data_IF_152873346078
#
_entry.id   IF_152873346078
#
_cell.length_a   1.000
_cell.length_b   1.000
_cell.length_c   1.000
_cell.angle_alpha   90.00
_cell.angle_beta   90.00
_cell.angle_gamma   90.00
#
_symmetry.space_group_name_H-M   'P 1'
#
loop_
_entity.id
_entity.type
_entity.pdbx_description
1 polymer ?
#
# COMPACT_ATOMS: atom_id res chain seq x y z
N UNK A 1 29.81 -16.69 18.81
CA UNK A 1 28.53 -16.10 18.42
C UNK A 1 28.38 -15.47 19.60
N UNK A 2 27.88 -14.17 19.36
CA UNK A 2 28.17 -12.99 20.73
C UNK A 2 27.03 -12.44 20.34
N UNK A 3 25.63 -13.31 21.47
CA UNK A 3 24.26 -12.83 21.15
C UNK A 3 24.07 -11.38 21.76
N UNK A 4 23.89 -10.12 21.27
CA UNK A 4 23.75 -8.61 22.16
C UNK A 4 22.19 -8.86 22.14
N UNK A 5 21.81 -8.74 23.27
CA UNK A 5 20.34 -8.91 23.86
C UNK A 5 19.76 -7.38 24.02
N UNK A 6 20.47 -6.69 24.28
CA UNK A 6 20.21 -5.23 24.33
C UNK A 6 21.22 -4.08 23.49
N UNK A 7 20.76 -3.74 22.65
CA UNK A 7 21.96 -2.49 21.86
C UNK A 7 21.75 -1.21 22.13
N UNK A 8 20.97 -0.87 22.83
CA UNK A 8 20.95 0.62 23.25
C UNK A 8 19.80 1.22 24.39
N UNK A 9 20.88 2.05 24.31
CA UNK A 9 20.40 2.45 26.75
C UNK A 9 19.26 3.47 25.82
N UNK A 10 18.56 3.91 26.59
CA UNK A 10 17.35 4.76 26.71
C UNK A 10 17.36 5.87 26.02
N UNK A 11 18.51 6.49 25.43
CA UNK A 11 18.64 7.79 25.01
C UNK A 11 19.20 8.13 23.32
N UNK A 12 19.42 6.66 23.05
CA UNK A 12 19.68 6.81 21.50
C UNK A 12 18.45 6.50 20.40
N UNK A 13 17.85 7.17 19.74
CA UNK A 13 17.46 7.18 18.16
C UNK A 13 17.19 5.71 18.25
N UNK A 14 15.82 5.17 18.13
CA UNK A 14 15.36 3.88 18.08
C UNK A 14 15.66 3.24 16.61
N UNK A 15 16.12 2.32 15.86
CA UNK A 15 16.15 2.08 14.67
C UNK A 15 14.88 2.13 14.31
N UNK A 16 14.55 2.69 13.52
CA UNK A 16 12.87 2.11 12.83
C UNK A 16 13.39 0.97 12.20
N UNK A 17 12.87 -0.26 12.86
CA UNK A 17 12.91 -1.24 12.75
C UNK A 17 11.50 -2.20 11.24
N UNK A 18 10.47 -0.70 10.68
CA UNK A 18 10.01 -1.12 9.39
C UNK A 18 10.49 -1.40 8.41
N UNK A 19 10.24 -1.90 7.09
CA UNK A 19 10.73 -1.90 6.22
C UNK A 19 9.88 -0.84 5.34
N UNK A 20 10.34 -0.53 3.99
CA UNK A 20 9.83 0.13 2.77
C UNK A 20 9.81 -0.77 1.97
N UNK A 21 8.72 -0.77 1.17
CA UNK A 21 8.22 -1.60 0.14
C UNK A 21 8.05 -0.68 -0.71
N UNK A 22 8.91 -1.51 -1.69
CA UNK A 22 9.08 -0.18 -3.15
C UNK A 22 8.19 -1.35 -4.61
N UNK A 23 7.06 -0.59 -4.88
CA UNK A 23 6.40 -1.18 -5.72
C UNK A 23 7.74 -1.12 -7.04
N UNK A 24 8.56 -2.31 -7.21
CA UNK A 24 8.71 -2.42 -8.90
C UNK A 24 7.58 -3.07 -9.77
N UNK A 25 6.96 -1.63 -10.90
CA UNK A 25 6.41 -1.86 -12.04
C UNK A 25 6.93 -2.67 -12.62
N UNK A 26 6.44 -3.44 -13.25
CA UNK A 26 6.25 -4.79 -14.66
C UNK A 26 6.03 -3.73 -15.09
N UNK A 27 6.34 -3.63 -16.82
CA UNK A 27 5.50 -3.48 -18.00
C UNK A 27 4.81 -4.09 -18.65
N UNK A 28 4.94 -5.86 -17.91
CA UNK A 28 4.25 -6.67 -18.95
C UNK A 28 3.05 -7.45 -18.09
N UNK A 29 2.24 -8.65 -18.39
CA UNK A 29 1.52 -8.51 -17.97
C UNK A 29 1.44 -9.69 -16.50
N UNK A 30 2.87 -9.88 -16.10
CA UNK A 30 3.26 -10.43 -14.71
C UNK A 30 2.75 -9.40 -13.68
N UNK A 31 2.07 -7.77 -13.70
CA UNK A 31 2.08 -6.58 -12.97
C UNK A 31 3.55 -6.07 -12.12
N UNK A 32 3.04 -5.30 -11.47
CA UNK A 32 4.18 -5.11 -10.22
C UNK A 32 4.78 -6.10 -9.25
N UNK A 33 5.82 -6.05 -8.57
CA UNK A 33 6.06 -6.48 -7.46
C UNK A 33 6.48 -5.62 -6.32
N UNK A 34 6.64 -6.10 -5.01
CA UNK A 34 7.13 -5.26 -3.74
C UNK A 34 8.57 -6.06 -3.93
N UNK A 35 9.52 -4.84 -3.39
CA UNK A 35 10.67 -5.68 -3.30
C UNK A 35 11.19 -4.84 -2.17
N UNK A 36 12.41 -5.29 -1.30
CA UNK A 36 13.08 -4.39 -0.42
C UNK A 36 14.61 -4.02 -0.43
N UNK A 37 14.86 -2.74 0.05
CA UNK A 37 16.30 -2.51 -0.34
C UNK A 37 16.79 -2.27 0.98
N UNK A 38 18.47 -2.83 0.88
CA UNK A 38 18.66 -2.59 2.12
C UNK A 38 19.43 -0.72 2.41
N UNK A 39 19.09 -1.03 4.04
CA UNK A 39 19.77 0.58 4.04
C UNK A 39 20.91 0.48 4.22
N UNK A 40 21.66 1.58 3.27
CA UNK A 40 22.79 2.22 3.16
C UNK A 40 23.61 3.23 3.49
N UNK A 41 25.06 2.82 4.25
CA UNK A 41 25.42 3.84 4.84
C UNK A 41 26.24 4.95 4.00
N UNK A 42 26.01 5.34 2.48
CA UNK A 42 26.17 6.09 2.34
C UNK A 42 25.18 7.39 1.89
N UNK A 43 24.50 6.93 2.25
CA UNK A 43 23.08 7.72 1.92
C UNK A 43 22.60 8.77 3.17
N UNK A 44 23.52 9.18 4.71
CA UNK A 44 23.57 9.83 5.68
C UNK A 44 22.38 9.27 6.62
N UNK A 45 21.30 9.05 6.26
CA UNK A 45 19.90 9.46 6.81
C UNK A 45 19.04 8.56 7.52
N UNK A 46 19.91 6.99 7.69
CA UNK A 46 19.54 6.03 8.23
C UNK A 46 21.04 5.17 8.58
N UNK A 47 21.51 5.76 9.49
CA UNK A 47 22.63 5.00 10.43
C UNK A 47 22.12 4.00 11.22
N UNK A 48 20.83 4.59 11.57
CA UNK A 48 20.20 3.60 12.55
C UNK A 48 19.69 2.50 11.55
N UNK A 49 19.44 2.12 10.81
CA UNK A 49 19.49 1.50 9.81
C UNK A 49 19.89 0.22 9.47
N UNK A 50 21.48 0.82 9.55
CA UNK A 50 22.63 0.07 8.94
C UNK A 50 22.88 -1.35 9.30
N UNK A 51 22.72 -2.50 7.66
CA UNK A 51 22.75 -3.63 7.74
C UNK A 51 20.99 -3.67 7.54
N UNK A 52 19.98 -3.61 7.89
CA UNK A 52 19.21 -3.41 7.96
C UNK A 52 18.19 -3.74 6.76
N UNK A 53 16.84 -2.94 6.31
CA UNK A 53 16.42 -2.62 5.16
C UNK A 53 15.95 -1.20 5.34
N UNK A 54 15.50 -0.60 4.32
CA UNK A 54 15.00 0.94 4.34
C UNK A 54 14.30 1.04 4.73
N UNK A 55 13.76 2.22 5.82
CA UNK A 55 12.52 2.43 6.14
C UNK A 55 12.57 3.96 6.23
N UNK A 56 12.52 4.79 5.35
CA UNK A 56 12.47 6.36 4.73
C UNK A 56 10.56 6.39 4.08
N UNK A 57 9.64 5.18 3.96
CA UNK A 57 8.34 5.39 3.48
C UNK A 57 7.68 4.55 3.79
N UNK A 58 7.72 4.84 5.05
CA UNK A 58 6.78 3.99 5.55
C UNK A 58 5.19 4.48 5.61
N UNK A 59 5.13 5.24 5.54
CA UNK A 59 3.50 5.40 5.08
C UNK A 59 3.05 5.65 3.54
N UNK A 60 3.88 5.80 2.64
CA UNK A 60 3.54 5.10 1.75
C UNK A 60 3.71 3.26 1.36
N UNK A 61 4.37 2.50 2.26
CA UNK A 61 4.56 1.45 2.49
C UNK A 61 3.27 0.79 2.74
N UNK A 62 2.79 1.58 4.18
CA UNK A 62 1.32 0.79 4.51
C UNK A 62 0.23 1.51 3.81
N UNK A 63 -0.10 2.40 3.09
CA UNK A 63 -1.14 2.59 1.98
C UNK A 63 -0.29 1.55 0.88
N UNK A 64 0.09 1.12 -0.06
CA UNK A 64 0.41 -0.19 -0.87
C UNK A 64 0.20 -1.30 -0.26
N UNK A 65 0.35 -1.52 0.97
CA UNK A 65 0.00 -2.85 1.76
C UNK A 65 -1.70 -2.91 2.00
N UNK A 66 -2.37 -1.89 2.62
CA UNK A 66 -3.59 -1.60 2.26
C UNK A 66 -4.18 -2.11 1.03
N UNK A 67 -3.77 -1.14 -0.13
CA UNK A 67 -4.26 -1.15 -1.00
C UNK A 67 -4.05 -2.75 -1.77
N UNK A 68 -2.60 -3.09 -2.36
CA UNK A 68 -2.33 -4.01 -2.76
C UNK A 68 -2.27 -5.21 -2.73
N UNK A 69 -2.89 -5.59 -1.32
CA UNK A 69 -3.02 -6.75 -0.40
C UNK A 69 -4.53 -7.12 -1.23
N UNK A 70 -4.58 -8.53 -1.05
CA UNK A 70 -6.01 -9.16 -1.07
C UNK A 70 -7.14 -9.05 0.30
N UNK A 71 -8.03 -8.35 0.46
CA UNK A 71 -9.07 -8.64 1.81
C UNK A 71 -10.29 -9.45 1.34
N UNK A 72 -10.48 -10.28 2.14
CA UNK A 72 -11.58 -11.70 2.15
C UNK A 72 -12.68 -10.77 1.34
N UNK A 73 -12.87 -11.66 0.06
CA UNK A 73 -14.56 -11.27 0.05
C UNK A 73 -16.16 -11.39 0.69
N UNK A 74 -16.82 -10.13 0.97
CA UNK A 74 -18.14 -10.23 1.86
C UNK A 74 -18.96 -11.46 1.30
N UNK A 75 -19.49 -12.17 1.87
CA UNK A 75 -20.50 -12.95 1.66
C UNK A 75 -21.42 -12.98 0.46
N UNK A 76 -21.78 -11.27 0.23
CA UNK A 76 -22.55 -11.02 -0.75
C UNK A 76 -21.99 -10.34 -1.67
N UNK A 77 -20.54 -10.19 -1.95
CA UNK A 77 -20.07 -9.96 -2.91
C UNK A 77 -19.94 -11.14 -4.11
N UNK A 78 -19.89 -10.58 -5.35
CA UNK A 78 -19.41 -11.16 -6.56
C UNK A 78 -18.17 -11.14 -7.07
N UNK A 79 -18.27 -12.98 -6.97
CA UNK A 79 -16.46 -13.41 -7.08
C UNK A 79 -16.53 -13.34 -8.91
N UNK A 80 -15.34 -12.36 -9.03
CA UNK A 80 -14.73 -12.41 -11.30
C UNK A 80 -14.52 -13.98 -11.58
N UNK A 81 -13.82 -14.60 -11.03
CA UNK A 81 -14.07 -15.84 -11.18
C UNK A 81 -14.94 -17.29 -10.73
N UNK A 82 -15.79 -17.22 -10.26
CA UNK A 82 -16.61 -17.85 -9.86
C UNK A 82 -16.41 -19.29 -9.30
N UNK A 83 -15.20 -19.59 -8.93
CA UNK A 83 -14.52 -20.49 -8.33
C UNK A 83 -14.79 -20.89 -6.81
N UNK A 84 -15.28 -19.93 -6.18
CA UNK A 84 -15.59 -19.64 -4.50
C UNK A 84 -14.85 -19.23 -4.02
N UNK A 85 -13.38 -19.10 -4.21
CA UNK A 85 -12.22 -18.28 -3.45
C UNK A 85 -12.50 -16.84 -3.52
N UNK A 86 -12.34 -16.99 -2.12
CA UNK A 86 -12.61 -15.17 -1.68
C UNK A 86 -11.53 -14.73 -1.20
N UNK A 87 -10.39 -14.96 -1.97
CA UNK A 87 -9.14 -14.20 -1.30
C UNK A 87 -8.76 -13.97 -0.11
N UNK A 88 -7.83 -13.25 0.69
CA UNK A 88 -7.41 -13.00 1.64
C UNK A 88 -6.09 -12.79 1.82
N UNK A 89 -5.58 -12.18 2.79
CA UNK A 89 -3.93 -12.06 2.85
C UNK A 89 -3.83 -13.04 4.59
N UNK A 90 -2.70 -13.90 3.87
CA UNK A 90 -2.45 -15.34 4.87
C UNK A 90 -1.89 -14.42 5.73
N UNK A 91 -1.67 -13.64 6.73
CA UNK A 91 -1.09 -12.41 7.54
C UNK A 91 -2.22 -12.78 8.50
N UNK A 92 -3.72 -12.31 8.21
CA UNK A 92 -4.88 -12.47 9.07
C UNK A 92 -5.00 -13.70 9.54
N UNK A 93 -4.89 -15.06 9.33
CA UNK A 93 -4.69 -16.04 9.59
C UNK A 93 -3.97 -16.60 11.16
N UNK A 94 -2.93 -15.61 11.38
CA UNK A 94 -2.23 -15.62 12.10
C UNK A 94 -2.29 -14.55 13.45
N UNK A 95 -3.03 -15.25 14.52
CA UNK A 95 -3.68 -14.62 15.83
C UNK A 95 -2.33 -14.52 16.40
N UNK A 96 -2.18 -13.09 17.14
CA UNK A 96 -0.91 -13.21 17.83
C UNK A 96 -1.38 -12.41 19.25
N UNK A 97 -1.50 -13.07 20.29
CA UNK A 97 -2.15 -12.84 21.96
C UNK A 97 -1.73 -11.26 22.34
N UNK A 98 -2.87 -10.64 22.23
CA UNK A 98 -2.24 -9.07 23.21
C UNK A 98 -2.39 -7.46 21.69
N UNK A 99 -2.37 -9.05 19.90
CA UNK A 99 -2.25 -7.77 18.89
C UNK A 99 -3.78 -7.72 18.77
N UNK A 100 -4.22 -6.14 17.99
CA UNK A 100 -5.45 -6.05 17.78
C UNK A 100 -5.44 -7.02 16.04
N UNK A 101 -6.96 -7.49 15.75
CA UNK A 101 -7.76 -8.82 15.16
C UNK A 101 -7.46 -7.54 13.59
N UNK A 102 -6.85 -6.65 12.99
CA UNK A 102 -7.31 -5.55 12.41
C UNK A 102 -6.72 -6.10 11.13
N UNK A 103 -8.22 -6.72 10.21
CA UNK A 103 -7.17 -7.09 8.49
C UNK A 103 -6.71 -6.19 7.74
N UNK A 104 -6.35 -6.47 7.21
CA UNK A 104 -5.13 -5.59 5.96
C UNK A 104 -5.96 -5.96 4.75
N UNK A 105 -5.38 -5.18 4.01
CA UNK A 105 -5.79 -5.07 2.49
C UNK A 105 -6.87 -4.64 1.37
N UNK A 106 -7.48 -4.83 0.64
CA UNK A 106 -8.66 -4.30 -0.31
C UNK A 106 -9.22 -5.55 -1.37
N UNK A 107 -10.41 -4.94 -1.29
CA UNK A 107 -11.24 -5.62 -2.34
C UNK A 107 -11.54 -5.22 -4.07
N UNK A 108 -10.04 -4.44 -4.09
CA UNK A 108 -9.88 -3.81 -5.39
C UNK A 108 -9.76 -4.99 -6.50
N UNK A 109 -9.12 -5.39 -5.92
CA UNK A 109 -9.22 -7.55 -6.85
C UNK A 109 -10.84 -7.83 -7.41
N UNK A 110 -11.47 -7.45 -6.68
CA UNK A 110 -13.21 -7.45 -6.68
C UNK A 110 -13.64 -6.88 -8.27
N UNK A 111 -12.60 -5.93 -8.47
CA UNK A 111 -13.16 -5.22 -9.79
C UNK A 111 -12.24 -5.42 -11.25
N UNK A 112 -11.80 -6.57 -11.07
CA UNK A 112 -10.99 -7.60 -11.56
C UNK A 112 -12.25 -7.84 -13.12
N UNK A 113 -11.91 -7.31 -14.66
CA UNK A 113 -12.52 -7.56 -15.43
C UNK A 113 -13.97 -6.70 -15.10
N UNK A 114 -14.16 -5.92 -14.64
CA UNK A 114 -15.24 -5.28 -14.17
C UNK A 114 -15.31 -4.22 -15.42
N UNK A 115 -16.74 -3.84 -15.82
CA UNK A 115 -16.97 -2.65 -16.95
C UNK A 115 -16.66 -1.45 -15.97
N UNK A 116 -15.34 -0.49 -17.21
CA UNK A 116 -15.06 0.98 -16.31
C UNK A 116 -16.48 1.63 -16.89
N UNK A 117 -17.25 1.73 -15.79
CA UNK A 117 -18.03 2.97 -15.89
C UNK A 117 -18.36 3.24 -14.14
N UNK A 118 -19.41 4.35 -13.76
CA UNK A 118 -19.34 5.28 -12.55
C UNK A 118 -19.52 4.37 -11.19
N UNK A 119 -20.25 2.94 -11.93
CA UNK A 119 -20.16 2.16 -10.64
C UNK A 119 -19.24 1.35 -9.83
N UNK A 120 -18.46 0.95 -10.87
CA UNK A 120 -16.62 0.50 -10.80
C UNK A 120 -16.14 1.57 -10.09
N UNK A 121 -16.31 2.48 -10.64
CA UNK A 121 -15.44 3.75 -9.73
C UNK A 121 -15.95 4.13 -8.48
N UNK A 122 -17.25 4.02 -8.10
CA UNK A 122 -17.64 4.21 -6.74
C UNK A 122 -17.19 3.26 -5.61
N UNK A 123 -17.20 2.00 -6.62
CA UNK A 123 -16.63 0.54 -6.03
C UNK A 123 -15.72 0.65 -5.53
N UNK A 124 -14.42 1.58 -6.47
CA UNK A 124 -13.44 1.01 -6.23
C UNK A 124 -12.74 2.46 -4.82
N UNK A 125 -13.70 3.51 -5.21
CA UNK A 125 -13.11 4.32 -3.77
C UNK A 125 -13.27 3.91 -2.45
N UNK A 126 -14.68 3.02 -2.45
CA UNK A 126 -15.04 2.50 -1.15
C UNK A 126 -14.13 1.61 -0.83
N UNK A 127 -13.83 0.35 -1.51
CA UNK A 127 -13.11 -0.62 -0.97
C UNK A 127 -11.62 -0.01 -0.70
N UNK A 128 -11.09 1.02 -1.72
CA UNK A 128 -9.66 2.12 -0.74
C UNK A 128 -9.78 2.65 0.03
N UNK A 129 -11.45 3.12 0.54
CA UNK A 129 -11.66 3.93 2.01
C UNK A 129 -11.85 3.37 2.74
N UNK A 130 -12.24 2.05 2.84
CA UNK A 130 -12.67 0.75 3.55
C UNK A 130 -10.59 -0.08 3.98
N UNK A 131 -10.24 -0.33 3.00
CA UNK A 131 -8.55 -1.05 2.91
C UNK A 131 -7.92 0.32 3.95
N UNK A 132 -7.73 1.67 3.66
CA UNK A 132 -6.90 2.54 4.41
C UNK A 132 -8.07 3.30 5.41
N UNK A 133 -8.82 2.66 5.90
CA UNK A 133 -9.46 3.10 7.21
C UNK A 133 -8.38 2.48 8.47
N UNK A 134 -7.87 1.72 8.46
CA UNK A 134 -6.67 0.87 9.38
C UNK A 134 -5.94 1.80 9.55
N UNK A 135 -5.40 2.77 8.91
CA UNK A 135 -4.05 3.83 9.33
C UNK A 135 -4.54 4.89 9.99
N UNK A 136 -6.10 5.28 9.92
CA UNK A 136 -6.39 5.84 10.56
C UNK A 136 -7.18 5.52 12.15
N UNK A 137 -7.38 4.36 12.19
CA UNK A 137 -7.18 3.51 13.31
C UNK A 137 -6.02 3.46 14.47
N UNK A 138 -5.28 3.04 13.29
CA UNK A 138 -4.01 3.22 14.49
C UNK A 138 -3.18 4.08 14.21
N UNK A 139 -4.39 5.61 14.15
CA UNK A 139 -3.53 7.06 14.48
C UNK A 139 -2.44 7.59 13.88
N UNK A 140 -1.84 6.37 12.43
CA UNK A 140 -0.89 6.85 11.50
C UNK A 140 -1.03 8.04 10.59
N UNK A 141 -2.71 7.87 10.22
CA UNK A 141 -2.68 9.59 9.71
C UNK A 141 -4.26 10.15 10.29
N UNK A 142 -4.12 11.13 10.35
CA UNK A 142 -5.59 11.98 10.88
C UNK A 142 -6.95 11.66 9.79
N UNK A 143 -6.42 12.29 8.66
CA UNK A 143 -7.53 12.08 7.41
C UNK A 143 -7.02 11.30 6.15
N UNK A 144 -7.81 10.58 5.77
CA UNK A 144 -7.18 10.27 4.49
C UNK A 144 -8.54 10.61 2.85
N UNK A 145 -8.25 11.32 2.08
CA UNK A 145 -9.20 11.72 0.62
C UNK A 145 -8.73 10.69 -0.12
N UNK A 146 -10.11 10.11 -0.75
CA UNK A 146 -9.44 9.37 -1.72
C UNK A 146 -10.50 9.84 -2.83
N UNK A 147 -9.85 10.40 -4.36
CA UNK A 147 -10.36 10.53 -5.38
C UNK A 147 -10.47 9.29 -6.69
N UNK A 148 -11.43 9.16 -7.50
CA UNK A 148 -10.58 8.30 -8.51
C UNK A 148 -11.40 8.93 -9.74
N UNK A 149 -10.58 8.85 -10.86
CA UNK A 149 -10.78 9.42 -12.41
C UNK A 149 -10.80 7.86 -13.20
N UNK A 150 -11.59 8.44 -14.42
CA UNK A 150 -11.89 7.48 -15.48
C UNK A 150 -11.05 7.53 -16.91
N UNK A 151 -10.08 7.13 -17.42
CA UNK A 151 -9.66 7.21 -18.63
C UNK A 151 -10.03 6.06 -19.66
N UNK A 152 -11.16 6.05 -20.47
CA UNK A 152 -11.77 5.36 -21.57
C UNK A 152 -11.06 5.03 -22.16
N UNK A 153 -9.91 5.70 -22.98
CA UNK A 153 -9.21 6.02 -23.64
C UNK A 153 -8.42 4.74 -23.58
N UNK A 154 -7.91 4.23 -22.80
CA UNK A 154 -6.96 3.16 -22.46
C UNK A 154 -7.27 2.36 -21.39
N UNK A 155 -8.60 2.61 -21.38
CA UNK A 155 -9.68 1.04 -20.42
C UNK A 155 -8.91 1.26 -18.81
N UNK A 156 -8.30 2.47 -17.99
CA UNK A 156 -8.16 2.59 -16.95
C UNK A 156 -8.96 3.31 -16.02
N UNK A 157 -8.77 2.83 -14.36
CA UNK A 157 -8.84 3.54 -13.57
C UNK A 157 -8.02 4.60 -12.32
N UNK A 158 -8.19 5.30 -11.76
CA UNK A 158 -6.78 6.04 -11.39
C UNK A 158 -7.36 6.19 -9.76
N UNK A 159 -6.73 5.99 -8.89
CA UNK A 159 -7.52 6.65 -7.57
C UNK A 159 -6.00 7.27 -6.94
N UNK A 160 -6.75 8.66 -6.54
CA UNK A 160 -5.61 9.40 -5.78
C UNK A 160 -5.36 9.27 -4.63
N UNK A 161 -4.73 9.48 -3.75
CA UNK A 161 -5.14 9.11 -2.26
C UNK A 161 -4.35 10.00 -1.63
N UNK A 162 -4.71 10.70 -0.85
CA UNK A 162 -4.51 11.90 -0.06
C UNK A 162 -4.11 11.74 1.46
N UNK A 163 -2.77 11.25 2.34
CA UNK A 163 -3.20 11.26 4.12
C UNK A 163 -2.99 12.92 4.47
N UNK A 164 -3.61 12.92 5.45
CA UNK A 164 -3.22 14.59 6.30
C UNK A 164 -3.10 13.99 7.84
N UNK A 165 -1.59 15.26 8.19
CA UNK A 165 -2.24 15.04 9.83
C UNK A 165 -2.92 15.48 10.45
N UNK A 166 -2.68 15.42 11.49
CA UNK A 166 -3.88 16.02 12.88
C UNK A 166 -4.00 18.08 12.49
N UNK A 167 -2.90 17.80 11.86
CA UNK A 167 -2.88 19.59 12.25
C UNK A 167 -3.74 20.39 10.46
N UNK A 168 -4.30 19.45 9.91
CA UNK A 168 -4.79 19.13 8.64
C UNK A 168 -3.78 19.18 7.44
N UNK A 169 -1.87 19.19 7.53
CA UNK A 169 -1.80 19.22 6.68
C UNK A 169 -1.43 18.44 5.78
N UNK A 170 -1.22 18.33 4.22
CA UNK A 170 -1.19 17.06 3.53
C UNK A 170 0.18 16.26 3.86
N UNK A 171 0.33 15.41 4.28
CA UNK A 171 1.74 14.77 4.61
C UNK A 171 2.40 13.45 3.63
N UNK A 172 0.76 13.15 2.59
CA UNK A 172 1.50 12.50 1.44
C UNK A 172 0.06 12.59 0.26
N UNK A 173 1.10 12.36 -0.85
CA UNK A 173 -0.09 12.36 -2.20
C UNK A 173 0.57 11.11 -3.41
N UNK A 174 -0.60 10.40 -3.69
CA UNK A 174 0.05 9.60 -4.43
C UNK A 174 -1.12 8.91 -5.20
N UNK A 175 -0.55 9.10 -6.72
CA UNK A 175 -1.60 8.61 -8.24
C UNK A 175 -1.38 7.52 -7.98
N UNK A 176 -2.33 6.67 -7.94
CA UNK A 176 -2.33 4.61 -8.04
C UNK A 176 -2.90 4.37 -9.79
N UNK A 177 -2.47 3.52 -10.19
CA UNK A 177 -3.70 2.94 -11.51
C UNK A 177 -4.00 1.75 -10.97
N UNK A 178 -5.60 1.58 -11.36
CA UNK A 178 -6.03 0.49 -11.01
C UNK A 178 -6.07 -0.38 -12.54
N UNK A 179 -4.74 -1.07 -12.72
CA UNK A 179 -4.38 -1.36 -13.70
C UNK A 179 -4.72 -3.16 -13.44
N UNK A 180 -5.66 -3.60 -14.78
CA UNK A 180 -5.70 -5.05 -14.41
C UNK A 180 -5.76 -5.09 -16.02
N UNK A 181 -5.10 -4.68 -16.93
CA UNK A 181 -4.97 -5.08 -17.85
C UNK A 181 -3.26 -5.73 -18.52
N UNK A 182 -3.67 -6.56 -18.38
CA UNK A 182 -2.48 -7.89 -18.52
C UNK A 182 -1.68 -7.32 -19.82
N UNK A 183 -2.05 -6.41 -20.44
CA UNK A 183 -1.40 -6.61 -22.30
C UNK A 183 -1.30 -4.78 -22.39
N UNK A 184 0.43 -4.55 -22.24
CA UNK A 184 0.87 -3.08 -22.80
C UNK A 184 0.05 -1.53 -22.62
N UNK A 185 1.79 -1.46 -21.63
CA UNK A 185 1.69 0.27 -22.08
C UNK A 185 3.11 0.53 -21.71
N UNK A 186 4.34 1.13 -22.11
CA UNK A 186 5.60 1.36 -21.94
C UNK A 186 5.81 2.73 -21.27
N UNK A 187 4.44 3.13 -20.84
CA UNK A 187 4.79 4.61 -19.73
C UNK A 187 5.38 4.45 -18.61
N UNK A 188 6.66 4.97 -17.87
CA UNK A 188 7.40 5.14 -17.05
C UNK A 188 6.45 6.11 -15.76
N UNK A 189 6.03 5.57 -14.90
CA UNK A 189 5.62 6.22 -13.72
C UNK A 189 6.78 6.66 -13.15
N UNK A 190 6.72 7.93 -13.02
CA UNK A 190 7.72 8.71 -11.79
C UNK A 190 7.38 8.77 -10.13
N UNK A 191 8.20 7.93 -9.30
CA UNK A 191 8.35 7.95 -8.34
C UNK A 191 9.30 8.76 -7.19
N UNK A 192 8.59 9.67 -6.97
CA UNK A 192 8.75 9.93 -5.65
C UNK A 192 10.04 11.35 -5.60
N UNK A 193 11.29 11.28 -6.80
CA UNK A 193 12.59 11.92 -6.86
C UNK A 193 12.22 13.25 -7.33
N UNK A 194 10.91 13.58 -7.64
CA UNK A 194 10.44 15.10 -8.54
C UNK A 194 9.80 15.93 -6.85
N UNK A 195 11.23 16.71 -6.01
CA UNK A 195 10.82 17.89 -5.02
C UNK A 195 9.61 18.41 -5.93
N UNK A 196 8.37 18.71 -5.08
CA UNK A 196 7.40 20.04 -6.00
C UNK A 196 8.05 21.05 -5.19
N UNK A 197 8.15 21.76 -6.11
CA UNK A 197 8.82 23.45 -5.59
C UNK A 197 7.65 23.89 -5.27
#
# INVERSE_FOLDING_TARGET
MEIRIRDTEACERQPQLLWDTIWVQRTDAAGGFGDWILARSDAGDQVESLGGLRAEAALHTATLLCLFTDAPARADDVLPANDGDRRGWWGDSVKIDGEPDTPIGSRLWLLERAALNYRTQQAAEDYAREALATLIEQAAVARTEITSSVDVSIGALFLVVQHFSRVGEKTYEQRFGVVWQQTLNGARMNYGDEIFA
#
